data_IF_433824252959
#
_entry.id   IF_433824252959
#
_cell.length_a   1.000
_cell.length_b   1.000
_cell.length_c   1.000
_cell.angle_alpha   90.00
_cell.angle_beta   90.00
_cell.angle_gamma   90.00
#
_symmetry.space_group_name_H-M   'P 1'
#
loop_
_entity.id
_entity.type
_entity.pdbx_description
1 polymer ?
#
# COMPACT_ATOMS: atom_id res chain seq x y z
N UNK A 1 -6.44 -4.23 -13.27
CA UNK A 1 -5.94 -4.43 -11.88
C UNK A 1 -7.72 -5.46 -12.02
N UNK A 2 -7.00 -6.43 -11.24
CA UNK A 2 -8.42 -7.22 -10.40
C UNK A 2 -8.02 -7.87 -8.78
N UNK A 3 -9.23 -8.03 -7.90
CA UNK A 3 -8.67 -8.44 -6.80
C UNK A 3 -9.74 -9.54 -6.32
N UNK A 4 -9.35 -10.55 -6.20
CA UNK A 4 -10.88 -11.26 -5.30
C UNK A 4 -9.99 -11.61 -4.07
N UNK A 5 -11.14 -11.28 -2.95
CA UNK A 5 -10.80 -11.32 -1.97
C UNK A 5 -12.17 -12.13 -0.73
N UNK A 6 -11.35 -12.85 -0.64
CA UNK A 6 -12.45 -14.07 0.85
C UNK A 6 -11.61 -13.93 1.90
N UNK A 7 -12.25 -13.53 3.14
CA UNK A 7 -11.18 -13.75 4.39
C UNK A 7 -12.00 -14.03 5.55
N UNK A 8 -11.79 -14.28 6.78
CA UNK A 8 -12.32 -14.75 8.00
C UNK A 8 -11.04 -14.17 8.77
N UNK A 9 -11.23 -13.32 9.60
CA UNK A 9 -10.18 -13.14 10.72
C UNK A 9 -11.00 -12.40 12.02
N UNK A 10 -10.42 -13.37 12.98
CA UNK A 10 -11.07 -12.74 14.68
C UNK A 10 -9.83 -11.92 15.74
N UNK A 11 -10.15 -11.25 15.49
CA UNK A 11 -9.48 -10.12 16.62
C UNK A 11 -10.03 -9.63 18.04
N UNK A 12 -9.63 -10.68 19.00
CA UNK A 12 -10.60 -10.57 20.10
C UNK A 12 -11.62 -10.81 20.17
N UNK A 13 -12.61 -10.14 20.19
CA UNK A 13 -14.30 -10.28 20.27
C UNK A 13 -14.60 -10.06 18.63
N UNK A 14 -14.17 -9.10 17.67
CA UNK A 14 -14.62 -8.88 16.84
C UNK A 14 -14.23 -9.76 15.73
N UNK A 15 -15.42 -10.20 14.64
CA UNK A 15 -14.90 -11.41 13.34
C UNK A 15 -14.96 -10.52 12.44
N UNK A 16 -14.00 -10.32 11.35
CA UNK A 16 -14.11 -9.95 9.94
C UNK A 16 -14.40 -11.22 9.05
N UNK A 17 -15.44 -11.21 8.44
CA UNK A 17 -15.77 -11.58 7.69
C UNK A 17 -16.17 -11.47 6.29
N UNK A 18 -15.41 -11.22 5.18
CA UNK A 18 -15.94 -10.71 4.19
C UNK A 18 -15.17 -11.21 2.65
N UNK A 19 -16.17 -11.19 1.67
CA UNK A 19 -16.25 -11.92 0.15
C UNK A 19 -16.63 -10.44 -0.15
N UNK A 20 -15.61 -9.95 -1.07
CA UNK A 20 -15.82 -9.25 -2.58
C UNK A 20 -14.73 -9.48 -4.21
N UNK A 21 -15.25 -8.72 -4.90
CA UNK A 21 -14.47 -8.57 -5.98
C UNK A 21 -14.18 -7.01 -6.73
N UNK A 22 -12.91 -7.03 -6.68
CA UNK A 22 -12.96 -5.83 -6.93
C UNK A 22 -11.64 -5.52 -8.49
N UNK A 23 -12.87 -4.48 -9.54
CA UNK A 23 -12.28 -4.60 -10.96
C UNK A 23 -10.91 -3.68 -11.20
N UNK A 24 -10.89 -3.31 -12.18
CA UNK A 24 -9.84 -2.04 -12.98
C UNK A 24 -10.67 -0.81 -12.04
N UNK A 25 -9.95 -0.21 -11.59
CA UNK A 25 -10.05 1.62 -11.22
C UNK A 25 -10.21 1.64 -9.64
N UNK A 26 -10.75 2.57 -9.41
CA UNK A 26 -10.88 2.87 -7.72
C UNK A 26 -12.14 2.38 -7.01
N UNK A 27 -11.90 1.07 -6.00
CA UNK A 27 -12.90 0.52 -4.89
C UNK A 27 -12.49 1.00 -3.81
N UNK A 28 -13.50 1.64 -3.20
CA UNK A 28 -13.69 2.24 -1.99
C UNK A 28 -14.54 1.07 -1.02
N UNK A 29 -13.50 0.91 0.09
CA UNK A 29 -14.21 0.37 1.55
C UNK A 29 -15.31 1.67 2.63
N UNK A 30 -16.29 1.32 2.54
CA UNK A 30 -17.02 1.61 3.18
C UNK A 30 -17.67 1.50 4.31
N UNK A 31 -17.94 1.95 5.55
CA UNK A 31 -18.48 1.66 6.30
C UNK A 31 -18.44 2.32 7.83
N UNK A 32 -18.80 2.28 8.97
CA UNK A 32 -18.60 2.62 10.20
C UNK A 32 -16.95 2.88 10.66
N UNK A 33 -16.42 3.20 12.09
CA UNK A 33 -15.33 3.37 12.82
C UNK A 33 -15.35 1.73 13.40
N UNK A 34 -13.83 0.77 13.32
CA UNK A 34 -14.14 -0.24 14.09
C UNK A 34 -14.92 -1.68 12.99
N UNK A 35 -15.54 -1.15 11.66
CA UNK A 35 -16.18 -1.84 10.45
C UNK A 35 -15.04 -3.06 10.09
N UNK A 36 -13.98 -3.29 10.65
CA UNK A 36 -12.45 -4.41 10.38
C UNK A 36 -11.66 -3.50 8.45
N UNK A 37 -12.46 -2.13 8.18
CA UNK A 37 -11.40 -1.56 7.26
C UNK A 37 -10.16 -1.51 6.32
N UNK A 38 -9.41 -1.15 8.17
CA UNK A 38 -7.90 -1.67 7.62
C UNK A 38 -7.81 -2.48 8.36
N UNK A 39 -8.45 -3.22 9.11
CA UNK A 39 -7.85 -5.12 8.91
C UNK A 39 -7.94 -5.33 7.39
N UNK A 40 -9.14 -4.96 6.58
CA UNK A 40 -8.89 -5.97 5.13
C UNK A 40 -7.71 -5.49 4.67
N UNK A 41 -7.36 -3.85 4.86
CA UNK A 41 -5.82 -3.55 4.19
C UNK A 41 -4.69 -3.99 4.10
N UNK A 42 -4.86 -4.32 5.35
CA UNK A 42 -3.60 -4.68 6.43
C UNK A 42 -3.44 -6.15 5.77
N UNK A 43 -4.47 -7.22 5.52
CA UNK A 43 -4.40 -8.60 4.71
C UNK A 43 -3.87 -8.68 3.66
N UNK A 44 -4.76 -7.77 3.03
CA UNK A 44 -4.63 -7.29 1.72
C UNK A 44 -2.96 -6.93 1.28
N UNK A 45 -2.36 -6.14 2.15
CA UNK A 45 -1.26 -5.70 2.09
C UNK A 45 -0.05 -7.16 2.27
N UNK A 46 -0.48 -7.91 3.26
CA UNK A 46 0.23 -9.12 3.89
C UNK A 46 0.81 -8.62 4.98
N UNK A 47 0.23 -7.62 5.68
CA UNK A 47 0.83 -7.13 7.00
C UNK A 47 0.58 -8.06 8.03
N UNK A 48 -0.84 -8.61 7.81
CA UNK A 48 -1.77 -9.71 8.88
C UNK A 48 -2.21 -10.53 8.00
N UNK A 49 -2.02 -12.01 8.45
CA UNK A 49 -2.53 -13.32 8.17
C UNK A 49 -3.61 -13.86 8.53
N UNK A 50 -4.68 -13.86 7.84
CA UNK A 50 -6.18 -14.14 8.62
C UNK A 50 -5.99 -15.73 8.91
N UNK A 51 -7.06 -15.62 9.86
CA UNK A 51 -7.55 -17.04 10.63
C UNK A 51 -7.60 -18.16 8.95
N UNK A 52 -8.15 -17.41 8.13
CA UNK A 52 -8.91 -18.64 7.19
C UNK A 52 -9.18 -17.07 5.96
N UNK A 53 -8.78 -18.05 4.65
CA UNK A 53 -9.11 -17.22 3.23
C UNK A 53 -8.64 -17.10 2.07
N UNK A 54 -8.82 -17.19 1.04
CA UNK A 54 -8.09 -16.98 0.18
C UNK A 54 -8.09 -15.29 -0.65
N UNK A 55 -7.05 -15.09 -1.80
CA UNK A 55 -6.56 -13.57 -2.13
C UNK A 55 -6.11 -14.01 -3.55
N UNK A 56 -6.55 -13.45 -4.68
CA UNK A 56 -5.98 -13.59 -5.95
C UNK A 56 -5.81 -11.79 -5.87
N UNK A 57 -4.62 -11.26 -6.69
CA UNK A 57 -4.21 -10.15 -7.12
C UNK A 57 -3.91 -10.28 -8.42
N UNK A 58 -4.37 -9.39 -9.46
CA UNK A 58 -4.02 -10.10 -10.77
C UNK A 58 -3.87 -11.10 -11.34
N UNK A 59 -4.81 -11.97 -10.77
CA UNK A 59 -4.42 -13.53 -10.96
C UNK A 59 -3.71 -13.96 -10.67
N UNK A 60 -2.74 -13.99 -9.57
CA UNK A 60 -1.58 -14.50 -8.76
C UNK A 60 -2.65 -14.71 -7.50
N UNK A 61 -2.56 -15.79 -6.80
CA UNK A 61 -3.04 -16.18 -5.16
C UNK A 61 -1.65 -15.78 -4.33
N UNK A 62 -2.14 -14.56 -3.49
CA UNK A 62 -1.50 -14.25 -2.88
C UNK A 62 -1.16 -14.44 -1.29
N UNK A 63 -2.59 -15.26 -1.10
CA UNK A 63 -3.02 -16.25 0.45
C UNK A 63 -3.72 -16.88 -0.06
N UNK A 64 -4.03 -17.88 0.56
CA UNK A 64 -4.42 -19.69 0.70
C UNK A 64 -4.13 -20.36 1.66
N UNK A 65 -4.80 -20.48 2.84
CA UNK A 65 -5.15 -20.77 3.78
C UNK A 65 -5.01 -22.58 3.56
N UNK A 66 -5.72 -22.60 2.91
CA UNK A 66 -6.63 -23.84 2.94
C UNK A 66 -5.01 -24.86 1.59
N UNK A 67 -3.99 -24.16 1.03
CA UNK A 67 -2.75 -24.19 0.26
C UNK A 67 -1.87 -23.75 1.66
N UNK A 68 -1.65 -23.48 2.62
CA UNK A 68 -0.62 -23.19 3.30
C UNK A 68 0.20 -21.85 2.20
N UNK A 69 -0.51 -21.31 1.54
CA UNK A 69 0.14 -19.82 0.77
C UNK A 69 -0.34 -18.78 1.72
N UNK A 70 1.08 -17.82 1.66
CA UNK A 70 1.21 -16.64 2.13
C UNK A 70 1.99 -15.85 1.82
N UNK A 71 1.94 -15.03 0.57
CA UNK A 71 3.48 -14.37 0.35
C UNK A 71 3.48 -13.04 0.89
N UNK A 72 5.04 -12.72 1.34
CA UNK A 72 5.04 -11.60 2.20
C UNK A 72 4.66 -10.51 1.83
N UNK A 73 4.52 -9.36 2.51
CA UNK A 73 4.17 -7.98 1.78
C UNK A 73 5.61 -7.42 0.92
N UNK A 74 6.49 -7.72 1.16
CA UNK A 74 7.83 -7.31 0.27
C UNK A 74 7.54 -8.19 -1.70
N UNK A 75 6.88 -9.46 -1.73
CA UNK A 75 6.58 -9.63 -2.75
C UNK A 75 5.07 -9.53 -3.19
N UNK A 76 3.98 -8.67 -2.78
CA UNK A 76 3.04 -8.80 -2.95
C UNK A 76 3.00 -8.08 -4.39
N UNK A 77 3.94 -6.52 -4.65
CA UNK A 77 3.71 -5.62 -5.31
C UNK A 77 2.36 -4.85 -4.89
N UNK A 78 2.31 -4.92 -3.53
CA UNK A 78 1.04 -3.80 -3.13
C UNK A 78 1.57 -2.58 -3.00
N UNK A 79 1.16 -1.38 -3.11
CA UNK A 79 2.08 0.29 -2.41
C UNK A 79 0.68 0.22 -1.40
N UNK A 80 1.42 0.53 0.12
CA UNK A 80 0.49 1.00 0.92
C UNK A 80 0.99 1.94 1.10
N UNK A 81 -0.52 3.27 1.83
CA UNK A 81 -0.22 4.17 2.42
C UNK A 81 -0.93 4.27 3.45
N UNK A 82 0.10 4.37 4.64
CA UNK A 82 -1.00 4.39 6.29
C UNK A 82 -1.21 5.50 6.49
N UNK A 83 -2.33 5.62 7.17
CA UNK A 83 -2.91 6.53 7.41
C UNK A 83 -1.80 7.69 8.54
N UNK A 84 -1.01 7.38 9.29
CA UNK A 84 -0.17 7.55 10.10
C UNK A 84 1.49 8.16 9.30
N UNK A 85 1.44 8.47 7.74
CA UNK A 85 1.79 8.25 6.54
C UNK A 85 3.25 7.70 7.20
N UNK A 86 4.30 7.32 7.75
CA UNK A 86 5.38 6.89 8.41
C UNK A 86 6.58 6.84 7.29
N UNK A 87 6.74 7.95 7.11
CA UNK A 87 7.93 8.70 5.90
C UNK A 87 9.07 7.76 6.96
N UNK A 88 10.54 7.77 6.42
CA UNK A 88 11.80 7.46 7.27
C UNK A 88 11.83 8.60 7.64
N UNK A 89 12.04 9.39 8.87
CA UNK A 89 12.86 11.27 9.45
C UNK A 89 13.79 11.18 9.50
N UNK A 90 15.06 10.35 8.75
CA UNK A 90 16.60 10.51 8.83
C UNK A 90 16.27 10.50 7.30
N UNK A 91 15.65 10.30 6.47
CA UNK A 91 15.95 10.71 4.75
C UNK A 91 15.30 11.99 4.56
N UNK A 92 15.46 12.74 3.26
CA UNK A 92 15.12 13.93 2.51
C UNK A 92 13.80 13.12 2.11
N UNK A 93 13.12 14.31 1.35
CA UNK A 93 11.45 14.01 0.66
C UNK A 93 12.48 12.98 -0.29
N UNK A 94 13.18 13.26 -1.12
CA UNK A 94 13.96 12.74 -2.71
C UNK A 94 14.19 11.00 -1.93
N UNK A 95 14.88 10.87 -1.18
CA UNK A 95 14.97 9.54 -0.51
C UNK A 95 13.77 9.23 -0.16
N UNK A 96 12.85 9.63 0.61
CA UNK A 96 12.17 8.82 1.08
C UNK A 96 11.16 8.24 -0.28
N UNK A 97 11.16 9.21 -1.67
CA UNK A 97 10.19 8.65 -3.07
C UNK A 97 10.80 7.90 -3.47
N UNK A 98 12.07 8.01 -3.78
CA UNK A 98 12.86 6.89 -4.11
C UNK A 98 13.27 5.40 -3.29
N UNK A 99 13.06 5.20 -2.14
CA UNK A 99 13.62 4.49 -0.90
C UNK A 99 12.85 2.88 -1.54
N UNK A 100 11.38 2.66 -2.22
CA UNK A 100 11.24 1.28 -2.73
C UNK A 100 11.68 1.44 -4.30
N UNK A 101 11.87 2.29 -4.95
CA UNK A 101 12.78 2.01 -6.39
C UNK A 101 14.07 1.55 -6.20
N UNK A 102 14.82 2.28 -5.47
CA UNK A 102 16.21 1.32 -5.09
C UNK A 102 16.29 0.12 -5.13
N UNK A 103 15.25 -0.25 -3.86
CA UNK A 103 15.12 -1.56 -3.49
C UNK A 103 14.95 -2.79 -4.74
N UNK A 104 14.04 -2.82 -5.61
CA UNK A 104 13.18 -3.48 -7.12
C UNK A 104 14.77 -3.52 -7.84
N UNK A 105 16.20 -2.68 -7.60
CA UNK A 105 17.01 -3.41 -8.95
C UNK A 105 16.81 -2.48 -10.18
N UNK A 106 15.60 -1.61 -10.29
CA UNK A 106 15.17 -0.78 -11.68
C UNK A 106 16.63 0.16 -11.24
N UNK A 107 16.68 0.64 -12.35
CA UNK A 107 17.27 1.80 -12.78
C UNK A 107 16.06 2.91 -12.93
N UNK A 108 16.20 3.85 -12.10
CA UNK A 108 15.38 4.74 -12.24
C UNK A 108 15.03 5.75 -13.59
N UNK A 109 14.10 5.79 -13.97
CA UNK A 109 13.21 6.52 -14.71
C UNK A 109 12.93 7.93 -14.19
N UNK A 110 14.50 9.04 -14.67
CA UNK A 110 14.33 10.21 -14.64
C UNK A 110 12.90 10.89 -14.73
N UNK A 111 12.31 10.44 -16.11
CA UNK A 111 10.70 11.36 -16.31
C UNK A 111 9.61 10.96 -16.16
N UNK A 112 9.75 9.27 -15.14
CA UNK A 112 8.52 8.87 -14.59
C UNK A 112 8.69 9.51 -13.19
N UNK A 113 9.71 9.65 -12.53
CA UNK A 113 10.01 10.29 -10.86
C UNK A 113 9.90 11.98 -11.39
N UNK A 114 10.33 12.38 -12.48
CA UNK A 114 9.64 13.92 -12.71
C UNK A 114 8.30 14.09 -12.78
N UNK A 115 7.58 13.12 -13.42
CA UNK A 115 6.24 12.79 -13.74
C UNK A 115 5.47 13.34 -12.09
N UNK A 116 5.51 12.12 -11.22
CA UNK A 116 5.39 12.14 -10.24
C UNK A 116 5.46 13.32 -9.19
N UNK A 117 7.08 13.81 -9.32
CA UNK A 117 6.83 14.58 -8.50
C UNK A 117 6.45 15.86 -8.62
N UNK A 118 6.13 16.31 -9.94
CA UNK A 118 5.62 17.60 -10.54
C UNK A 118 3.78 17.34 -10.34
N UNK A 119 3.07 16.06 -10.23
CA UNK A 119 1.82 15.53 -10.27
C UNK A 119 1.18 15.77 -8.69
N UNK A 120 2.54 15.72 -7.96
CA UNK A 120 2.28 15.85 -6.19
C UNK A 120 2.46 16.93 -5.95
N UNK A 121 3.46 18.11 -6.96
CA UNK A 121 3.57 19.19 -6.09
C UNK A 121 4.61 19.13 -4.98
N UNK A 122 5.85 18.54 -5.28
CA UNK A 122 6.69 18.06 -4.49
C UNK A 122 7.93 18.69 -5.20
N UNK A 123 8.47 19.88 -6.16
CA UNK A 123 9.55 20.34 -6.53
C UNK A 123 10.30 20.83 -5.74
N UNK A 124 9.92 21.48 -4.74
CA UNK A 124 10.40 22.48 -3.65
C UNK A 124 11.04 21.83 -2.42
N UNK A 125 10.11 20.83 -1.87
CA UNK A 125 10.42 19.72 -0.67
C UNK A 125 11.40 18.68 -0.80
N UNK A 126 12.19 18.54 -2.28
CA UNK A 126 12.74 17.06 -2.39
C UNK A 126 13.74 17.36 -1.23
N UNK A 127 14.35 18.33 -0.89
CA UNK A 127 15.46 18.18 -0.32
C UNK A 127 14.97 18.40 1.36
N UNK A 128 13.93 18.47 1.65
CA UNK A 128 13.27 18.86 3.02
C UNK A 128 13.50 17.80 3.97
N UNK A 129 13.38 17.81 4.86
CA UNK A 129 13.21 16.70 6.24
C UNK A 129 11.86 16.74 6.37
N UNK A 130 11.13 15.05 5.83
CA UNK A 130 9.95 14.88 6.72
C UNK A 130 9.22 15.93 7.96
N UNK A 131 10.25 16.33 8.81
CA UNK A 131 10.34 16.72 10.35
C UNK A 131 9.25 18.31 9.96
N UNK A 132 9.92 18.89 8.72
CA UNK A 132 9.75 20.35 8.07
C UNK A 132 7.92 20.14 6.90
N UNK A 133 7.42 18.99 7.29
CA UNK A 133 6.69 19.01 6.08
C UNK A 133 4.96 18.99 6.76
N UNK A 134 3.90 20.00 6.37
CA UNK A 134 2.56 19.81 6.16
C UNK A 134 2.13 18.45 6.48
N UNK A 135 1.09 17.92 7.47
CA UNK A 135 0.03 17.09 7.51
C UNK A 135 0.18 16.39 5.92
N UNK A 136 -0.66 17.59 5.07
CA UNK A 136 -0.89 17.16 3.31
C UNK A 136 0.33 17.16 2.59
N UNK A 137 1.48 17.68 3.05
CA UNK A 137 2.79 17.29 2.45
C UNK A 137 3.47 15.60 2.12
N UNK A 138 3.05 15.58 3.54
CA UNK A 138 3.72 14.24 4.15
C UNK A 138 2.25 13.07 3.66
N UNK A 139 1.81 13.44 3.42
CA UNK A 139 0.53 12.68 2.62
C UNK A 139 0.94 12.73 1.69
N UNK A 140 1.09 13.68 0.63
CA UNK A 140 1.63 13.43 -0.67
C UNK A 140 2.82 12.82 -1.08
N UNK A 141 4.37 12.92 0.05
CA UNK A 141 5.24 12.30 0.03
C UNK A 141 4.97 10.71 -0.12
N UNK A 142 4.07 10.18 1.18
CA UNK A 142 3.70 8.80 1.28
C UNK A 142 3.06 8.66 -0.19
N UNK A 143 1.90 8.89 -0.65
CA UNK A 143 1.40 8.62 -2.03
C UNK A 143 2.83 8.18 -3.03
N UNK A 144 3.61 9.70 -3.41
CA UNK A 144 4.63 9.56 -4.60
C UNK A 144 5.81 8.48 -3.98
N UNK A 145 6.13 8.12 -2.71
CA UNK A 145 6.94 6.98 -2.42
C UNK A 145 6.06 5.47 -3.08
N UNK A 146 4.79 5.26 -2.97
CA UNK A 146 3.83 4.27 -2.90
C UNK A 146 3.98 3.51 -4.28
N UNK A 147 3.46 5.24 -5.51
CA UNK A 147 3.23 5.29 -6.82
C UNK A 147 4.55 4.76 -7.81
N UNK A 148 5.56 5.21 -7.47
CA UNK A 148 7.63 5.21 -7.57
C UNK A 148 7.59 4.02 -7.10
N UNK A 149 6.92 3.15 -6.57
CA UNK A 149 7.75 1.61 -6.19
C UNK A 149 6.87 0.76 -7.13
N UNK A 150 6.03 1.28 -8.37
CA UNK A 150 5.00 0.46 -9.38
C UNK A 150 4.64 -0.45 -9.07
N UNK A 151 3.46 -0.11 -8.08
CA UNK A 151 2.73 -1.50 -7.40
C UNK A 151 1.35 -2.09 -8.54
N UNK A 152 1.28 -3.14 -8.26
CA UNK A 152 -0.07 -3.63 -9.12
C UNK A 152 -1.07 -3.26 -8.43
N UNK A 153 -1.15 -2.93 -7.54
CA UNK A 153 -2.33 -2.44 -6.71
C UNK A 153 -1.69 -1.32 -5.63
N UNK A 154 -2.46 -0.42 -4.94
CA UNK A 154 -2.14 0.49 -4.60
C UNK A 154 -3.56 0.80 -3.38
N UNK A 155 -3.50 0.71 -1.92
CA UNK A 155 -3.77 0.50 -0.44
C UNK A 155 -3.94 2.23 0.13
N UNK A 156 -5.41 2.42 0.58
CA UNK A 156 -4.84 4.03 1.00
C UNK A 156 -5.79 3.82 2.13
#
# INVERSE_FOLDING_TARGET
MSAEVAIRHRQGAFLLDVAFTAGKGVTALFGPSGAGKTSIVHVLAGLTRPDRGRIVLEGHTVLDTDKGVFVPPEKRRAGLVFQDVRLFPHMSVETNLLFGWRRMGKRADAAEIARIVRLLGLEKLLQRSPKHLSGGEKSRVALGRALLATPDILLL
#
